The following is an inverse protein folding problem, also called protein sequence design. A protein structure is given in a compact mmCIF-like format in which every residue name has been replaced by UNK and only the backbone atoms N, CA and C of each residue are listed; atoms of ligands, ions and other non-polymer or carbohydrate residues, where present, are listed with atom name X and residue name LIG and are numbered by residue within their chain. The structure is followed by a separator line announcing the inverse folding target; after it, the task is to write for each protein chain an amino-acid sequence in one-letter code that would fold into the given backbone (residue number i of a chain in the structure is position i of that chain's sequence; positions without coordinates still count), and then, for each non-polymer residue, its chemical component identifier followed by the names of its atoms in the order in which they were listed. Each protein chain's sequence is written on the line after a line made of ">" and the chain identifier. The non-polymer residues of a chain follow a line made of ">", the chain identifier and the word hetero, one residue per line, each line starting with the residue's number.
data_IF_829101441523
#
_entry.id   IF_829101441523
#
_cell.length_a   1.000
_cell.length_b   1.000
_cell.length_c   1.000
_cell.angle_alpha   90.00
_cell.angle_beta   90.00
_cell.angle_gamma   90.00
#
_symmetry.space_group_name_H-M   'P 1'
#
loop_
_entity.id
_entity.type
_entity.pdbx_description
1 polymer ?
#
# COMPACT_ATOMS: atom_id res chain seq x y z
N UNK A 1 -10.02 5.18 5.69
CA UNK A 1 -10.27 3.61 6.62
C UNK A 1 -9.87 2.83 5.65
N UNK A 2 -10.33 2.61 4.45
CA UNK A 2 -9.35 1.78 3.85
C UNK A 2 -8.18 2.05 3.30
N UNK A 3 -7.28 2.63 3.14
CA UNK A 3 -6.13 2.89 2.59
C UNK A 3 -5.32 3.32 3.52
N UNK A 4 -5.79 3.81 5.00
CA UNK A 4 -5.21 3.80 6.49
C UNK A 4 -4.92 2.05 6.63
N UNK A 5 -5.89 1.26 6.91
CA UNK A 5 -5.92 -0.19 6.98
C UNK A 5 -4.69 -1.06 6.06
N UNK A 6 -4.72 -0.90 4.69
CA UNK A 6 -3.89 -1.56 3.80
C UNK A 6 -2.60 -0.78 4.07
N UNK A 7 -2.24 0.50 4.57
CA UNK A 7 -0.75 1.23 4.98
C UNK A 7 -0.56 0.61 6.11
N UNK A 8 -1.25 -0.07 6.95
CA UNK A 8 -0.95 -0.83 8.62
C UNK A 8 -0.72 -2.10 8.05
N UNK A 9 -1.11 -3.05 7.34
CA UNK A 9 -1.03 -3.99 6.46
C UNK A 9 0.74 -4.26 6.07
N UNK A 10 0.66 -3.11 4.97
CA UNK A 10 1.90 -3.05 4.66
C UNK A 10 3.06 -2.73 5.25
N UNK A 11 3.01 -1.46 6.57
CA UNK A 11 4.04 -1.73 7.35
C UNK A 11 4.34 -2.70 7.78
N UNK A 12 3.40 -3.72 8.60
CA UNK A 12 3.93 -4.71 9.35
C UNK A 12 4.44 -5.79 8.63
N UNK A 13 3.94 -5.75 7.03
CA UNK A 13 5.04 -6.94 6.26
C UNK A 13 6.27 -6.54 6.06
N UNK A 14 6.30 -5.10 5.97
CA UNK A 14 7.73 -4.21 6.14
C UNK A 14 8.68 -4.34 7.13
N UNK A 15 7.94 -4.75 8.48
CA UNK A 15 8.78 -4.71 9.61
C UNK A 15 9.19 -6.03 9.68
N UNK A 16 8.75 -6.94 9.82
CA UNK A 16 8.54 -8.66 9.52
C UNK A 16 9.81 -9.06 8.38
N UNK A 17 9.52 -8.32 7.12
CA UNK A 17 10.65 -8.76 6.35
C UNK A 17 12.44 -8.14 6.09
N UNK A 18 12.11 -6.94 7.08
CA UNK A 18 13.29 -6.32 7.25
C UNK A 18 14.15 -6.55 8.96
N UNK A 19 13.30 -6.86 9.97
CA UNK A 19 13.69 -6.81 11.27
C UNK A 19 13.48 -8.25 11.71
N UNK A 20 12.66 -9.19 11.05
CA UNK A 20 12.34 -10.23 11.19
C UNK A 20 13.06 -11.75 10.80
N UNK A 21 13.55 -11.33 9.60
CA UNK A 21 13.99 -12.35 9.04
C UNK A 21 15.45 -13.05 9.84
N UNK A 22 15.49 -14.17 9.60
CA UNK A 22 16.50 -15.09 10.01
C UNK A 22 17.92 -14.98 8.97
N UNK A 23 18.95 -15.01 10.10
CA UNK A 23 20.47 -15.10 8.82
C UNK A 23 20.48 -16.56 8.87
N UNK A 24 20.86 -16.68 7.75
CA UNK A 24 21.24 -17.83 7.05
C UNK A 24 21.99 -18.59 8.07
N UNK A 25 21.26 -20.14 8.27
CA UNK A 25 22.81 -20.95 9.08
C UNK A 25 23.80 -21.02 9.12
N UNK A 26 24.84 -21.04 10.41
CA UNK A 26 26.13 -21.08 10.16
C UNK A 26 26.55 -22.07 9.39
N UNK A 27 27.52 -22.34 7.93
CA UNK A 27 28.45 -22.90 7.70
C UNK A 27 27.24 -23.95 6.68
N UNK A 28 26.40 -23.31 5.99
CA UNK A 28 26.21 -23.74 4.73
C UNK A 28 26.89 -22.65 4.11
N UNK A 29 27.28 -22.89 2.69
CA UNK A 29 27.08 -22.11 1.68
C UNK A 29 26.19 -21.56 1.47
N UNK A 30 25.51 -20.08 1.15
CA UNK A 30 24.52 -19.58 1.26
C UNK A 30 24.25 -20.27 -0.53
N UNK A 31 22.96 -21.64 0.02
CA UNK A 31 22.73 -21.70 -1.04
C UNK A 31 22.08 -20.33 -2.20
N UNK A 32 22.15 -20.30 -3.51
CA UNK A 32 21.84 -19.79 -4.25
C UNK A 32 20.55 -19.50 -3.60
N UNK A 33 19.70 -20.24 -3.63
CA UNK A 33 17.79 -20.55 -3.42
C UNK A 33 17.59 -19.74 -2.00
N UNK A 34 18.60 -19.49 -1.09
CA UNK A 34 17.97 -19.23 0.29
C UNK A 34 18.82 -16.93 0.05
N UNK A 35 19.78 -16.95 -0.53
CA UNK A 35 19.80 -15.55 -0.80
C UNK A 35 18.60 -15.23 -1.90
N UNK A 36 18.21 -15.79 -3.02
CA UNK A 36 17.11 -15.31 -4.02
C UNK A 36 16.03 -14.95 -3.03
N UNK A 37 15.47 -15.71 -2.16
CA UNK A 37 14.46 -16.20 -1.43
C UNK A 37 14.23 -14.89 -0.36
N UNK A 38 15.52 -13.82 -0.25
CA UNK A 38 15.32 -12.72 0.67
C UNK A 38 14.51 -11.17 0.15
N UNK A 39 13.44 -11.02 0.54
CA UNK A 39 12.85 -9.75 -0.15
C UNK A 39 13.77 -8.28 -0.23
N UNK A 40 14.07 -8.00 -1.50
CA UNK A 40 14.62 -6.68 -1.73
C UNK A 40 14.18 -5.78 -1.06
N UNK A 41 13.40 -5.47 0.15
CA UNK A 41 13.31 -4.37 0.82
C UNK A 41 14.29 -3.53 1.54
N UNK A 42 13.71 -2.70 1.41
CA UNK A 42 15.12 -1.42 2.25
C UNK A 42 14.35 -0.50 3.35
N UNK A 43 14.73 0.12 4.77
CA UNK A 43 14.39 1.10 5.35
C UNK A 43 13.59 2.60 4.79
N UNK A 44 14.14 2.65 3.41
CA UNK A 44 13.32 3.73 2.56
C UNK A 44 12.16 3.35 2.44
N UNK A 45 11.92 1.88 2.06
CA UNK A 45 10.45 1.79 1.84
C UNK A 45 9.48 1.39 2.88
N UNK A 46 10.19 1.38 4.22
CA UNK A 46 9.58 1.51 5.52
C UNK A 46 9.19 2.86 5.94
N UNK A 47 10.22 3.53 5.54
CA UNK A 47 10.08 5.24 6.03
C UNK A 47 8.88 5.73 5.37
N UNK A 48 9.09 5.41 3.88
CA UNK A 48 7.78 6.00 2.59
C UNK A 48 6.70 5.33 3.28
N UNK A 49 6.86 3.98 3.77
CA UNK A 49 4.84 3.43 4.01
C UNK A 49 4.38 4.05 5.29
N UNK A 50 5.24 4.06 6.35
CA UNK A 50 4.85 4.25 7.67
C UNK A 50 4.64 6.13 7.38
N UNK A 51 5.43 6.84 7.03
CA UNK A 51 4.97 8.39 7.00
C UNK A 51 3.86 8.40 5.57
N UNK A 52 3.03 7.64 4.82
CA UNK A 52 2.20 7.42 4.10
C UNK A 52 1.19 6.88 5.07
N UNK A 53 1.29 5.70 6.20
CA UNK A 53 0.02 5.55 6.90
C UNK A 53 -0.02 6.52 8.17
N UNK A 54 1.11 7.42 8.37
CA UNK A 54 0.87 8.55 9.52
C UNK A 54 0.16 9.71 8.66
N UNK A 55 0.28 9.96 7.60
CA UNK A 55 -0.61 10.82 6.86
C UNK A 55 -2.11 10.32 6.92
N UNK A 56 -2.23 9.15 6.39
CA UNK A 56 -3.70 8.55 6.55
C UNK A 56 -4.37 8.63 7.83
N UNK A 57 -3.88 8.32 9.12
CA UNK A 57 -4.24 8.34 10.17
C UNK A 57 -4.42 10.21 10.71
N UNK A 58 -3.57 10.97 10.17
CA UNK A 58 -4.08 12.32 10.10
C UNK A 58 -5.37 12.70 9.57
N UNK A 59 -5.75 12.27 8.13
CA UNK A 59 -6.57 12.21 7.33
C UNK A 59 -7.83 11.63 8.16
N UNK A 60 -7.63 10.82 8.77
CA UNK A 60 -8.66 9.93 9.67
C UNK A 60 -8.78 10.45 10.45
N UNK A 61 -8.01 11.31 11.43
CA UNK A 61 -8.69 11.69 13.03
C UNK A 61 -8.96 13.10 12.39
N UNK A 62 -8.76 13.86 11.51
CA UNK A 62 -9.63 14.57 10.96
C UNK A 62 -11.07 14.60 10.54
N UNK A 63 -11.28 12.97 9.77
CA UNK A 63 -12.46 12.78 9.44
C UNK A 63 -13.45 12.11 10.54
N UNK A 64 -12.79 11.33 11.57
CA UNK A 64 -13.63 11.06 13.02
C UNK A 64 -13.76 11.65 13.89
N UNK A 65 -12.60 12.64 13.89
CA UNK A 65 -12.75 13.58 15.27
C UNK A 65 -12.58 14.56 14.80
N UNK A 66 -13.03 15.27 13.89
CA UNK A 66 -12.87 16.91 13.44
C UNK A 66 -13.27 17.68 13.94
N UNK A 67 -14.07 17.20 14.83
CA UNK A 67 -14.70 18.39 15.57
C UNK A 67 -14.27 18.17 16.96
N UNK A 68 -13.48 16.94 17.50
CA UNK A 68 -13.19 17.55 19.23
C UNK A 68 -11.73 17.55 19.46
N UNK A 69 -10.77 17.08 17.41
CA UNK A 69 -9.28 17.34 17.72
C UNK A 69 -9.11 18.88 16.97
N UNK A 70 -9.87 19.00 15.79
CA UNK A 70 -9.50 19.85 14.88
C UNK A 70 -10.43 21.20 14.95
N UNK A 71 -11.24 21.24 15.67
CA UNK A 71 -12.20 22.41 15.70
C UNK A 71 -12.98 22.74 14.37
N UNK A 72 -13.16 21.07 13.20
CA UNK A 72 -14.35 21.58 12.13
C UNK A 72 -15.01 21.86 12.21
N UNK A 73 -16.23 22.87 11.61
CA UNK A 73 -17.46 22.45 11.65
C UNK A 73 -18.07 21.54 11.28
N UNK A 74 -19.19 21.23 11.74
CA UNK A 74 -19.66 19.76 11.65
C UNK A 74 -20.57 20.07 9.85
N UNK A 75 -19.66 20.00 9.22
CA UNK A 75 -20.49 19.36 7.74
C UNK A 75 -20.77 17.65 8.03
N UNK A 76 -22.23 17.49 7.06
CA UNK A 76 -23.68 16.33 7.18
C UNK A 76 -22.38 15.03 7.64
N UNK A 77 -22.86 14.42 8.57
CA UNK A 77 -22.04 13.27 8.77
C UNK A 77 -21.65 12.19 7.44
N UNK A 78 -20.45 11.95 6.84
CA UNK A 78 -20.35 11.43 5.77
C UNK A 78 -19.90 10.13 6.04
N UNK A 79 -21.02 9.03 5.98
CA UNK A 79 -20.92 7.75 6.13
C UNK A 79 -20.48 6.63 5.71
N UNK A 80 -19.08 5.94 5.42
CA UNK A 80 -19.44 5.19 4.69
C UNK A 80 -19.99 4.36 4.13
N UNK A 81 -20.48 4.08 3.15
CA UNK A 81 -21.24 3.19 2.30
C UNK A 81 -21.30 1.59 3.05
N UNK A 82 -22.52 1.15 3.42
CA UNK A 82 -22.52 -0.09 3.98
C UNK A 82 -21.54 -1.26 3.16
N UNK A 83 -21.63 -1.11 2.37
CA UNK A 83 -20.33 -2.15 1.10
C UNK A 83 -19.27 -2.24 2.04
N UNK A 84 -18.80 -1.19 1.77
CA UNK A 84 -17.40 -0.80 1.91
C UNK A 84 -17.09 -0.94 3.77
N UNK A 85 -17.68 -0.62 4.47
CA UNK A 85 -17.97 -1.28 5.75
C UNK A 85 -17.70 -2.57 5.93
N UNK A 86 -18.30 -3.70 5.50
CA UNK A 86 -18.49 -4.45 5.51
C UNK A 86 -17.35 -5.10 4.97
N UNK A 87 -16.59 -4.83 3.75
CA UNK A 87 -15.16 -5.18 3.00
C UNK A 87 -13.91 -4.92 3.98
N UNK A 88 -14.54 -3.71 4.47
CA UNK A 88 -13.00 -3.51 5.58
C UNK A 88 -13.37 -4.45 6.83
N UNK A 89 -14.58 -4.46 7.41
CA UNK A 89 -14.33 -5.75 8.14
C UNK A 89 -14.12 -6.38 8.13
N UNK A 90 -14.61 -7.28 6.76
CA UNK A 90 -13.93 -8.70 6.45
C UNK A 90 -12.56 -8.48 6.28
N UNK A 91 -11.43 -7.82 5.72
CA UNK A 91 -10.21 -7.69 5.47
C UNK A 91 -9.62 -7.77 6.99
N UNK A 92 -10.29 -6.65 7.93
CA UNK A 92 -10.16 -7.07 9.55
C UNK A 92 -9.55 -8.13 9.69
N UNK A 93 -10.90 -8.92 9.41
CA UNK A 93 -11.39 -10.50 10.32
C UNK A 93 -10.17 -11.30 9.31
N UNK A 94 -9.97 -11.24 8.34
CA UNK A 94 -8.91 -11.65 7.76
C UNK A 94 -7.87 -11.33 7.92
N UNK A 95 -7.47 -10.43 7.83
CA UNK A 95 -6.25 -10.03 8.80
C UNK A 95 -6.01 -10.63 10.14
N UNK A 96 -6.51 -10.67 10.85
CA UNK A 96 -6.39 -11.38 12.40
C UNK A 96 -6.72 -13.00 12.13
N UNK A 97 -7.12 -13.45 11.22
CA UNK A 97 -7.21 -14.93 11.12
C UNK A 97 -5.44 -15.68 10.42
N UNK A 98 -5.19 -14.55 9.42
CA UNK A 98 -3.98 -14.95 9.10
C UNK A 98 -2.70 -14.87 10.05
N UNK A 99 -3.01 -13.72 10.77
CA UNK A 99 -2.40 -13.67 11.82
C UNK A 99 -1.76 -14.08 12.81
N UNK A 100 -3.14 -14.86 13.47
CA UNK A 100 -3.57 -15.82 14.45
C UNK A 100 -2.84 -17.32 13.71
N UNK A 101 -3.44 -17.52 12.55
CA UNK A 101 -2.48 -18.61 11.78
C UNK A 101 -0.67 -18.62 11.94
N UNK A 102 -0.77 -17.53 11.84
CA UNK A 102 0.70 -17.57 11.48
C UNK A 102 1.62 -17.38 12.84
N UNK A 103 0.96 -16.78 13.75
CA UNK A 103 1.55 -17.29 15.02
C UNK A 103 1.81 -18.71 15.74
N UNK A 104 0.56 -19.07 15.31
CA UNK A 104 0.31 -20.58 16.13
C UNK A 104 1.60 -21.19 15.60
N UNK A 105 1.30 -21.36 14.00
CA UNK A 105 2.36 -22.25 13.76
C UNK A 105 3.71 -22.06 13.82
N UNK A 106 4.46 -20.53 13.97
CA UNK A 106 6.05 -20.52 14.25
C UNK A 106 5.35 -20.67 15.44
N UNK A 107 4.68 -20.75 16.57
CA UNK A 107 4.81 -21.04 17.98
C UNK A 107 4.94 -22.67 17.78
N UNK A 108 4.76 -23.39 17.30
CA UNK A 108 4.90 -24.88 17.06
C UNK A 108 5.79 -25.48 16.52
N UNK A 109 6.27 -24.93 15.53
CA UNK A 109 6.84 -25.31 14.88
C UNK A 109 8.63 -24.73 14.36
N UNK A 110 8.80 -23.12 15.41
CA UNK A 110 9.59 -22.45 15.09
C UNK A 110 9.53 -21.30 14.03
N UNK A 111 10.53 -20.16 14.14
CA UNK A 111 10.19 -19.27 13.57
C UNK A 111 10.83 -19.89 11.83
N UNK A 112 10.10 -18.95 10.25
CA UNK A 112 10.96 -19.75 9.19
C UNK A 112 10.38 -18.34 8.53
N UNK A 113 11.27 -18.65 7.48
CA UNK A 113 11.67 -17.31 6.33
C UNK A 113 10.79 -17.80 5.65
N UNK A 114 10.34 -19.00 4.67
CA UNK A 114 9.40 -18.85 4.40
C UNK A 114 7.74 -18.28 4.49
N UNK A 115 7.48 -19.08 5.87
CA UNK A 115 6.05 -18.87 6.50
C UNK A 115 5.69 -17.47 6.19
N UNK A 116 7.06 -16.57 6.67
CA UNK A 116 6.89 -15.78 6.93
C UNK A 116 6.89 -14.72 5.54
N UNK A 117 8.03 -14.97 4.26
CA UNK A 117 7.25 -14.33 3.22
C UNK A 117 5.89 -14.63 2.77
N UNK A 118 5.42 -15.89 2.83
CA UNK A 118 4.20 -15.95 2.11
C UNK A 118 3.07 -15.44 3.02
N UNK A 119 3.20 -15.41 4.56
CA UNK A 119 2.47 -14.03 5.26
C UNK A 119 2.67 -12.74 4.66
N UNK A 120 3.54 -12.21 4.63
CA UNK A 120 3.70 -10.84 4.17
C UNK A 120 3.40 -10.89 2.93
N UNK A 121 3.30 -11.52 1.68
CA UNK A 121 2.81 -11.70 0.78
C UNK A 121 1.49 -11.70 0.57
N UNK A 122 0.60 -11.97 1.23
CA UNK A 122 -0.58 -12.19 1.68
C UNK A 122 -0.93 -10.98 2.47
N UNK A 123 0.03 -10.38 3.05
CA UNK A 123 -0.57 -8.72 3.48
C UNK A 123 -0.76 -7.61 2.47
N UNK A 124 0.67 -8.09 1.70
CA UNK A 124 0.62 -7.19 0.20
C UNK A 124 -0.61 -7.44 -0.48
N UNK A 125 -1.20 -8.37 -1.17
CA UNK A 125 -2.50 -8.38 -1.10
C UNK A 125 -3.98 -7.98 -0.57
N UNK A 126 -3.48 -7.69 0.69
CA UNK A 126 -4.73 -6.99 1.71
C UNK A 126 -4.52 -5.57 0.94
N UNK A 127 -3.49 -4.76 0.82
CA UNK A 127 -2.91 -3.94 1.07
C UNK A 127 -3.64 -3.46 -0.85
N UNK A 128 -3.01 -4.33 -1.52
CA UNK A 128 -3.31 -4.04 -3.73
C UNK A 128 -4.75 -4.37 -3.09
N UNK A 129 -5.93 -4.76 -2.95
CA UNK A 129 -6.86 -4.94 -2.55
C UNK A 129 -7.60 -3.88 -2.16
N UNK A 130 -6.92 -3.37 -0.77
CA UNK A 130 -7.55 -1.81 -0.15
C UNK A 130 -7.20 -1.12 -1.32
N UNK A 131 -6.20 -0.61 -1.98
CA UNK A 131 -6.41 0.10 -3.08
C UNK A 131 -6.66 0.27 -4.22
N UNK A 132 -7.18 -0.83 -5.17
CA UNK A 132 -8.19 -0.99 -6.31
C UNK A 132 -9.34 -0.75 -5.79
N UNK A 133 -9.95 -0.99 -4.59
CA UNK A 133 -11.42 -0.75 -3.84
C UNK A 133 -11.20 0.95 -3.75
N UNK A 134 -10.37 1.48 -3.32
CA UNK A 134 -10.57 3.30 -2.94
C UNK A 134 -10.32 3.35 -5.04
N UNK A 135 -9.51 3.37 -5.45
CA UNK A 135 -9.10 3.45 -6.50
C UNK A 135 -10.03 3.70 -8.11
N UNK A 136 -10.84 2.48 -7.98
CA UNK A 136 -11.39 2.30 -9.09
C UNK A 136 -12.74 3.26 -9.08
N UNK A 137 -13.55 2.95 -7.83
CA UNK A 137 -15.03 4.00 -7.35
C UNK A 137 -14.10 5.93 -7.58
N UNK A 138 -12.88 5.66 -7.20
CA UNK A 138 -12.35 7.03 -7.70
C UNK A 138 -12.62 7.99 -8.70
N UNK A 139 -11.72 6.63 -9.79
CA UNK A 139 -11.65 7.18 -11.06
C UNK A 139 -13.35 7.12 -11.58
N UNK A 140 -14.41 6.43 -11.77
CA UNK A 140 -15.42 6.44 -11.65
C UNK A 140 -16.66 7.70 -11.76
N UNK A 141 -15.86 8.21 -10.28
CA UNK A 141 -16.75 9.28 -9.63
C UNK A 141 -16.03 10.65 -10.52
N UNK A 142 -14.64 10.91 -10.66
CA UNK A 142 -14.26 12.06 -11.06
C UNK A 142 -14.56 11.79 -12.74
N UNK A 143 -15.11 10.81 -13.09
CA UNK A 143 -15.48 10.50 -14.84
C UNK A 143 -16.68 11.17 -14.90
N UNK A 144 -17.81 10.67 -13.75
CA UNK A 144 -18.83 10.75 -13.86
C UNK A 144 -19.42 12.58 -13.75
N UNK A 145 -18.57 12.83 -13.08
CA UNK A 145 -18.71 14.54 -12.20
C UNK A 145 -17.46 15.16 -13.07
N UNK A 146 -16.94 15.16 -14.09
CA UNK A 146 -16.31 15.41 -15.25
C UNK A 146 -15.30 16.76 -14.81
N UNK A 147 -14.81 16.56 -13.10
CA UNK A 147 -14.38 17.56 -11.88
C UNK A 147 -13.31 16.54 -11.73
N UNK A 148 -12.40 17.60 -10.98
CA UNK A 148 -11.27 16.82 -9.70
C UNK A 148 -11.25 18.06 -8.72
N UNK A 149 -12.14 18.75 -8.59
CA UNK A 149 -12.31 19.81 -7.36
C UNK A 149 -12.56 18.78 -6.07
N UNK A 150 -11.61 19.24 -5.06
CA UNK A 150 -11.54 18.60 -3.77
C UNK A 150 -11.08 17.22 -3.98
N UNK A 151 -10.10 16.93 -4.83
CA UNK A 151 -9.37 15.56 -5.04
C UNK A 151 -7.82 16.46 -4.86
N UNK A 152 -7.04 16.42 -3.86
CA UNK A 152 -5.97 15.99 -3.69
C UNK A 152 -4.92 16.00 -4.24
N UNK A 153 -4.83 16.50 -5.69
CA UNK A 153 -3.69 16.02 -6.55
C UNK A 153 -1.88 15.83 -6.02
N UNK A 154 -1.52 16.93 -5.11
CA UNK A 154 -0.85 17.09 -4.55
C UNK A 154 -0.14 15.43 -3.88
N UNK A 155 -0.78 14.72 -3.43
CA UNK A 155 -0.77 13.07 -2.66
C UNK A 155 -0.60 12.14 -3.96
N UNK A 156 -0.98 12.66 -4.78
CA UNK A 156 -0.94 11.28 -6.28
C UNK A 156 0.68 11.73 -6.49
N UNK A 157 1.18 13.03 -6.97
CA UNK A 157 2.59 13.47 -7.50
C UNK A 157 3.25 12.73 -6.42
N UNK A 158 3.07 13.43 -5.00
CA UNK A 158 3.88 12.06 -4.08
C UNK A 158 4.05 10.78 -4.12
N UNK A 159 3.27 10.52 -4.64
CA UNK A 159 2.81 9.22 -4.85
C UNK A 159 3.00 8.42 -5.91
N UNK A 160 3.67 9.39 -6.75
CA UNK A 160 4.14 9.05 -8.43
C UNK A 160 5.94 9.10 -8.18
N UNK A 161 6.17 10.32 -7.17
CA UNK A 161 7.64 10.63 -6.90
C UNK A 161 8.15 9.27 -6.23
N UNK A 162 7.47 9.09 -5.27
CA UNK A 162 7.70 7.88 -3.83
C UNK A 162 7.95 6.39 -4.80
N UNK A 163 6.73 6.26 -5.95
CA UNK A 163 6.93 4.81 -6.52
C UNK A 163 8.10 4.70 -7.51
N UNK A 164 8.30 6.13 -7.70
CA UNK A 164 9.29 6.03 -9.29
C UNK A 164 10.83 5.83 -8.34
N UNK A 165 11.08 6.35 -7.30
CA UNK A 165 12.09 6.56 -6.45
C UNK A 165 11.82 4.82 -6.01
N UNK A 166 10.92 4.37 -5.44
CA UNK A 166 11.22 3.09 -5.08
C UNK A 166 11.68 1.85 -5.95
N UNK A 167 10.64 2.23 -6.71
CA UNK A 167 11.09 0.82 -8.35
C UNK A 167 12.25 0.87 -9.04
N UNK A 168 13.27 2.71 -8.86
CA UNK A 168 14.62 2.84 -9.02
C UNK A 168 15.53 2.03 -8.58
N UNK A 169 15.06 2.18 -7.19
CA UNK A 169 16.23 1.73 -5.99
C UNK A 169 16.07 -0.21 -6.37
N UNK A 170 14.90 -0.54 -6.42
CA UNK A 170 14.61 -1.91 -6.99
C UNK A 170 15.15 -2.55 -8.42
N UNK A 171 15.28 -1.93 -9.24
CA UNK A 171 15.62 -1.65 -10.66
C UNK A 171 17.54 -2.30 -9.94
N UNK A 172 18.00 -0.79 -9.56
CA UNK A 172 19.64 -0.93 -9.39
C UNK A 172 19.62 -2.74 -8.20
N UNK A 173 19.21 -2.81 -7.55
CA UNK A 173 19.10 -4.14 -6.52
C UNK A 173 19.14 -4.99 -7.26
N UNK A 174 18.47 -5.47 -8.32
CA UNK A 174 18.07 -6.41 -8.97
C UNK A 174 19.44 -6.23 -10.14
N UNK A 175 19.60 -5.65 -10.55
CA UNK A 175 21.40 -5.15 -11.56
C UNK A 175 22.09 -5.45 -10.80
N UNK A 176 22.74 -5.23 -9.48
CA UNK A 176 23.55 -5.63 -9.09
C UNK A 176 23.42 -7.17 -8.44
N UNK A 177 22.36 -7.95 -8.41
CA UNK A 177 22.48 -9.13 -8.23
C UNK A 177 23.29 -9.77 -9.25
N UNK A 178 24.35 -11.15 -9.53
CA UNK A 178 24.52 -11.31 -10.42
C UNK A 178 23.99 -12.67 -11.23
N UNK A 179 22.61 -13.14 -10.41
CA UNK A 179 21.89 -14.25 -10.47
C UNK A 179 20.47 -13.86 -10.87
N UNK A 180 19.87 -13.51 -12.03
CA UNK A 180 18.49 -13.01 -12.25
C UNK A 180 17.62 -14.57 -12.06
N UNK A 181 16.87 -14.79 -11.15
CA UNK A 181 16.07 -16.11 -11.08
C UNK A 181 14.85 -15.61 -10.85
N UNK A 182 13.89 -16.69 -10.83
CA UNK A 182 12.13 -16.57 -10.93
C UNK A 182 12.26 -16.34 -9.64
N UNK A 183 13.02 -17.04 -8.70
CA UNK A 183 12.84 -16.62 -7.33
C UNK A 183 12.46 -15.53 -6.26
N UNK A 184 13.78 -14.31 -7.20
CA UNK A 184 14.02 -12.97 -6.86
C UNK A 184 12.44 -12.33 -7.04
N UNK A 185 11.24 -12.96 -8.20
CA UNK A 185 10.68 -12.25 -8.75
C UNK A 185 9.55 -12.59 -7.49
N UNK A 186 9.11 -13.96 -7.46
CA UNK A 186 8.72 -14.59 -6.58
C UNK A 186 8.76 -13.76 -4.70
N UNK A 187 9.88 -13.52 -4.33
CA UNK A 187 10.28 -13.02 -3.34
C UNK A 187 9.74 -11.75 -3.35
N UNK A 188 10.18 -10.68 -4.29
CA UNK A 188 9.54 -9.36 -4.53
C UNK A 188 7.66 -9.28 -5.24
N UNK A 189 7.71 -10.29 -5.16
CA UNK A 189 5.88 -10.01 -6.46
C UNK A 189 5.03 -9.00 -5.46
N UNK A 190 4.77 -8.94 -4.21
CA UNK A 190 4.46 -7.74 -3.34
C UNK A 190 4.44 -6.34 -3.55
N UNK A 191 5.67 -5.82 -3.55
CA UNK A 191 6.45 -4.80 -3.71
C UNK A 191 6.20 -4.34 -5.30
N UNK A 192 6.34 -5.26 -6.28
CA UNK A 192 6.23 -5.09 -7.75
C UNK A 192 4.92 -4.67 -8.28
N UNK A 193 3.63 -5.83 -7.68
CA UNK A 193 2.09 -5.91 -7.64
C UNK A 193 1.99 -4.26 -6.81
N UNK A 194 2.25 -3.77 -5.68
CA UNK A 194 2.07 -2.52 -5.47
C UNK A 194 2.33 -1.27 -6.30
N UNK A 195 3.61 -1.35 -6.80
CA UNK A 195 4.13 0.20 -7.74
C UNK A 195 3.36 -0.26 -9.15
N UNK A 196 2.74 -1.22 -9.94
CA UNK A 196 2.26 -1.76 -10.99
C UNK A 196 0.99 -0.65 -10.43
N UNK A 197 0.33 -1.36 -9.72
CA UNK A 197 -1.12 -0.71 -9.31
C UNK A 197 -1.14 0.71 -9.00
N UNK A 198 0.10 1.77 -8.01
CA UNK A 198 0.00 2.49 -7.94
C UNK A 198 0.68 3.80 -8.78
N UNK A 199 1.22 3.12 -10.06
CA UNK A 199 2.13 4.29 -11.30
C UNK A 199 0.55 4.03 -12.08
N UNK A 200 0.18 3.02 -12.23
CA UNK A 200 -1.25 3.01 -13.16
C UNK A 200 -2.33 4.03 -12.93
N UNK A 201 -2.97 3.18 -11.30
CA UNK A 201 -3.87 4.78 -11.07
C UNK A 201 -3.11 5.89 -10.82
N UNK A 202 -2.32 6.47 -10.73
CA UNK A 202 -1.63 7.50 -10.47
C UNK A 202 -1.35 8.31 -12.08
N UNK A 203 -0.89 7.51 -13.00
CA UNK A 203 -0.85 8.07 -14.77
C UNK A 203 -2.81 8.37 -15.03
N UNK A 204 -3.67 8.08 -14.25
CA UNK A 204 -5.19 8.02 -15.04
C UNK A 204 -5.48 9.44 -14.01
N UNK A 205 -5.52 9.71 -12.54
CA UNK A 205 -5.66 10.56 -12.10
C UNK A 205 -4.82 11.74 -12.54
N UNK A 206 -3.74 11.75 -12.71
CA UNK A 206 -2.95 13.09 -13.47
C UNK A 206 -3.91 13.49 -14.76
N UNK A 207 -4.14 12.30 -15.66
CA UNK A 207 -4.60 12.64 -16.68
C UNK A 207 -6.30 13.01 -16.56
N UNK A 208 -6.91 12.27 -15.84
CA UNK A 208 -7.75 13.17 -15.39
C UNK A 208 -7.81 14.64 -14.57
N UNK A 209 -7.20 15.04 -14.19
CA UNK A 209 -6.50 16.34 -13.88
C UNK A 209 -6.52 17.57 -14.55
N UNK A 210 -5.37 16.90 -15.87
CA UNK A 210 -5.40 17.83 -17.25
C UNK A 210 -6.46 17.97 -17.54
N UNK A 211 -7.39 16.72 -17.84
CA UNK A 211 -8.84 16.67 -18.80
C UNK A 211 -9.55 17.75 -18.19
N UNK A 212 -9.91 17.28 -17.12
CA UNK A 212 -11.00 18.12 -15.96
C UNK A 212 -10.92 19.59 -15.74
N UNK A 213 -9.05 19.63 -15.71
CA UNK A 213 -8.81 20.93 -14.61
C UNK A 213 -9.24 22.32 -15.50
N UNK A 214 -8.83 22.15 -16.85
CA UNK A 214 -9.36 22.98 -17.74
C UNK A 214 -10.84 23.39 -17.95
N UNK A 215 -11.38 22.86 -17.57
CA UNK A 215 -13.23 23.08 -17.57
C UNK A 215 -13.49 24.54 -16.87
N UNK A 216 -12.82 25.78 -16.64
CA UNK A 216 -13.23 26.66 -16.14
C UNK A 216 -14.79 26.92 -16.58
N UNK A 217 -15.74 27.13 -14.84
CA UNK A 217 -16.88 26.87 -14.68
C UNK A 217 -17.47 28.15 -16.55
N UNK A 218 -18.07 27.75 -17.27
CA UNK A 218 -19.03 28.25 -18.43
C UNK A 218 -20.04 28.76 -17.49
N UNK A 219 -20.08 30.36 -16.52
CA UNK A 219 -21.13 31.23 -15.83
C UNK A 219 -21.55 31.13 -17.52
N UNK A 220 -23.27 30.31 -17.12
CA UNK A 220 -24.34 31.12 -17.74
C UNK A 220 -24.46 32.29 -17.55
N UNK A 221 -24.36 33.46 -17.56
CA UNK A 221 -24.79 34.45 -17.26
C UNK A 221 -25.96 34.83 -18.30
N UNK A 222 -27.46 34.19 -17.14
CA UNK A 222 -28.71 35.09 -17.66
C UNK A 222 -28.61 36.52 -17.09
#
# INVERSE_FOLDING_TARGET
>A
MLNTTGYFYLVISLILQLYCWLPPPEGHDLTHEGIALKPKITNFDLCYSSHGLLLNLVLASQLLMGQSLWGFKKERSVRMKPVYSRILSLSLLGFGGLTLLFTNYNSRAGWDNLRTLAYCNRLFMLKISMSLLKYVPQVIHNHERRSMKGFAIQGTILDITGGIASLLQLILQIANDKDFNTSVFMANFGKIGLAIVTILFNFIFLSQWITYGNKSIVTVKD
#
